data_IF_439350847417
#
_entry.id   IF_439350847417
#
_cell.length_a   1.000
_cell.length_b   1.000
_cell.length_c   1.000
_cell.angle_alpha   90.00
_cell.angle_beta   90.00
_cell.angle_gamma   90.00
#
_symmetry.space_group_name_H-M   'P 1'
#
loop_
_entity.id
_entity.type
_entity.pdbx_description
1 polymer ?
#
# COMPACT_ATOMS: atom_id res chain seq x y z
N UNK A 1 -15.43 13.40 5.24
CA UNK A 1 -16.28 13.06 5.09
C UNK A 1 -16.73 12.20 6.19
N UNK A 2 -18.06 12.36 6.42
CA UNK A 2 -18.84 11.32 7.42
C UNK A 2 -17.99 10.10 7.69
N UNK A 3 -17.32 9.78 9.18
CA UNK A 3 -16.55 8.26 9.81
C UNK A 3 -17.71 7.22 9.16
N UNK A 4 -17.42 6.22 8.64
CA UNK A 4 -18.24 5.10 7.86
C UNK A 4 -18.57 3.89 9.48
N UNK A 5 -18.12 4.71 10.21
CA UNK A 5 -18.10 4.11 11.70
C UNK A 5 -19.85 3.47 12.05
N UNK A 6 -19.51 1.57 11.46
CA UNK A 6 -20.67 1.16 11.82
C UNK A 6 -20.69 0.08 10.86
N UNK A 7 -19.86 -0.45 10.05
CA UNK A 7 -20.46 -1.27 8.65
C UNK A 7 -19.61 -2.27 8.91
N UNK A 8 -18.44 -2.23 9.77
CA UNK A 8 -17.43 -2.88 9.72
C UNK A 8 -16.50 -3.25 11.23
N UNK A 9 -16.24 -4.53 11.14
CA UNK A 9 -15.81 -5.26 12.00
C UNK A 9 -14.34 -5.00 12.41
N UNK A 10 -13.40 -4.74 13.72
CA UNK A 10 -12.13 -4.92 13.60
C UNK A 10 -11.20 -5.41 12.59
N UNK A 11 -11.97 -7.00 12.47
CA UNK A 11 -11.36 -7.96 11.76
C UNK A 11 -10.95 -7.44 10.36
N UNK A 12 -12.33 -6.90 9.86
CA UNK A 12 -12.61 -6.74 8.42
C UNK A 12 -11.70 -5.80 8.37
N UNK A 13 -11.68 -4.91 8.72
CA UNK A 13 -11.01 -3.36 8.84
C UNK A 13 -9.02 -3.11 8.86
N UNK A 14 -8.59 -3.98 9.63
CA UNK A 14 -7.61 -4.68 9.91
C UNK A 14 -7.21 -5.87 8.97
N UNK A 15 -7.78 -6.54 8.12
CA UNK A 15 -7.65 -6.89 7.12
C UNK A 15 -7.26 -6.24 5.38
N UNK A 16 -7.89 -5.28 5.37
CA UNK A 16 -7.78 -4.16 4.27
C UNK A 16 -6.28 -3.10 5.07
N UNK A 17 -6.19 -2.93 6.31
CA UNK A 17 -5.22 -2.29 6.54
C UNK A 17 -4.36 -2.91 5.95
N UNK A 18 -3.92 -4.24 6.70
CA UNK A 18 -2.64 -4.36 6.24
C UNK A 18 -2.71 -4.92 5.07
N UNK A 19 -3.83 -5.11 4.23
CA UNK A 19 -3.88 -5.64 2.77
C UNK A 19 -2.67 -4.20 1.85
N UNK A 20 -3.90 -2.86 2.43
CA UNK A 20 -3.11 -1.39 1.56
C UNK A 20 -1.31 -1.51 2.18
N UNK A 21 -1.19 -1.77 3.42
CA UNK A 21 0.56 -1.56 4.10
C UNK A 21 1.43 -2.57 3.26
N UNK A 22 0.88 -3.47 3.18
CA UNK A 22 1.59 -4.52 2.43
C UNK A 22 1.44 -4.42 0.71
N UNK A 23 0.39 -3.50 -0.27
CA UNK A 23 0.85 -2.94 -1.03
C UNK A 23 1.78 -2.12 -1.43
N UNK A 24 1.82 -1.42 0.31
CA UNK A 24 2.91 -0.12 -0.22
C UNK A 24 4.61 -0.88 -0.29
N UNK A 25 4.45 -1.40 0.70
CA UNK A 25 5.98 -2.25 1.18
C UNK A 25 6.45 -3.54 -0.40
N UNK A 26 5.87 -3.92 -0.94
CA UNK A 26 5.63 -4.29 -2.19
C UNK A 26 6.25 -3.89 -3.52
N UNK A 27 5.45 -2.91 -3.85
CA UNK A 27 5.61 -1.59 -4.41
C UNK A 27 6.59 -0.86 -4.39
N UNK A 28 7.07 -0.18 -3.39
CA UNK A 28 8.41 0.33 -2.95
C UNK A 28 9.63 -0.95 -3.16
N UNK A 29 9.79 -2.09 -1.97
CA UNK A 29 10.77 -2.92 -2.81
C UNK A 29 11.13 -3.60 -4.10
N UNK A 30 9.66 -3.61 -4.97
CA UNK A 30 9.80 -4.06 -6.37
C UNK A 30 10.10 -2.47 -7.42
N UNK A 31 10.26 -1.29 -7.00
CA UNK A 31 10.36 -0.47 -7.47
C UNK A 31 12.51 -0.38 -7.33
N UNK A 32 12.41 -0.63 -5.84
CA UNK A 32 14.06 -0.66 -5.75
C UNK A 32 14.60 -1.70 -6.61
N UNK A 33 14.23 -3.20 -6.27
CA UNK A 33 14.49 -3.57 -7.34
C UNK A 33 15.25 -3.82 -8.41
N UNK A 34 14.24 -3.33 -9.43
CA UNK A 34 14.07 -3.34 -10.50
C UNK A 34 15.23 -2.24 -11.11
N UNK A 35 15.25 -1.31 -10.66
CA UNK A 35 16.59 0.33 -11.02
C UNK A 35 17.13 -0.68 -10.23
N UNK A 36 17.92 -1.52 -9.32
CA UNK A 36 19.10 -2.04 -8.48
C UNK A 36 19.98 -3.04 -9.65
N UNK A 37 18.70 -3.51 -10.89
CA UNK A 37 18.60 -5.04 -11.53
C UNK A 37 19.11 -4.03 -13.24
N UNK A 38 19.15 -2.90 -13.23
CA UNK A 38 19.31 -2.76 -14.93
C UNK A 38 20.10 -2.68 -15.07
N UNK A 39 21.56 -3.06 -13.91
CA UNK A 39 22.97 -3.43 -14.75
C UNK A 39 23.29 -4.82 -15.35
N UNK A 40 22.17 -5.93 -14.83
CA UNK A 40 22.00 -6.98 -14.37
C UNK A 40 21.32 -7.71 -16.05
N UNK A 41 20.67 -6.69 -16.79
CA UNK A 41 20.21 -6.76 -18.28
C UNK A 41 21.06 -6.48 -19.21
N UNK A 42 20.30 -6.82 -20.33
CA UNK A 42 21.14 -6.42 -21.99
C UNK A 42 20.38 -5.22 -21.94
N UNK A 43 21.34 -4.05 -22.53
CA UNK A 43 20.67 -2.97 -23.02
C UNK A 43 19.01 -3.05 -24.19
N UNK A 44 18.46 -4.12 -24.30
CA UNK A 44 17.60 -4.00 -25.37
C UNK A 44 16.30 -3.87 -24.25
N UNK A 45 16.58 -4.54 -22.82
CA UNK A 45 15.51 -4.56 -21.68
C UNK A 45 15.20 -3.75 -20.45
N UNK A 46 16.73 -2.89 -20.70
CA UNK A 46 16.58 -1.45 -19.82
C UNK A 46 15.40 -0.79 -19.46
N UNK A 47 15.25 -0.33 -20.91
CA UNK A 47 14.10 0.92 -21.12
C UNK A 47 12.81 0.08 -20.44
N UNK A 48 12.28 -1.03 -20.99
CA UNK A 48 11.36 -1.59 -20.04
C UNK A 48 11.78 -2.13 -18.59
N UNK A 49 12.26 -2.23 -18.05
CA UNK A 49 12.56 -2.48 -16.35
C UNK A 49 12.47 -1.49 -15.89
N UNK A 50 13.04 -0.22 -16.43
CA UNK A 50 13.38 1.55 -16.19
C UNK A 50 11.57 1.78 -16.01
N UNK A 51 11.00 1.81 -17.26
CA UNK A 51 9.70 1.92 -16.87
C UNK A 51 9.16 1.03 -16.16
N UNK A 52 9.06 -0.18 -15.68
CA UNK A 52 8.78 -0.72 -14.86
C UNK A 52 8.71 -0.32 -13.50
N UNK A 53 9.98 -0.06 -13.43
CA UNK A 53 10.10 0.54 -11.63
C UNK A 53 9.20 2.12 -11.49
N UNK A 54 9.48 2.55 -12.41
CA UNK A 54 8.82 3.98 -12.65
C UNK A 54 7.16 3.57 -12.23
N UNK A 55 6.56 3.13 -13.23
CA UNK A 55 5.25 2.49 -12.55
C UNK A 55 4.68 1.71 -11.29
N UNK A 56 5.58 1.05 -10.55
CA UNK A 56 5.62 0.53 -9.39
C UNK A 56 5.67 1.84 -8.46
N UNK A 57 6.84 2.63 -8.54
CA UNK A 57 6.97 3.97 -7.56
C UNK A 57 5.70 4.64 -7.93
N UNK A 58 4.89 4.98 -8.88
CA UNK A 58 3.56 5.96 -9.00
C UNK A 58 2.66 4.90 -7.96
N UNK A 59 2.83 3.34 -8.24
CA UNK A 59 1.53 2.40 -7.34
C UNK A 59 2.21 2.98 -5.89
N UNK A 60 3.45 2.72 -5.68
CA UNK A 60 3.50 3.26 -4.03
C UNK A 60 2.98 4.19 -3.25
N UNK A 61 3.40 5.20 -4.14
CA UNK A 61 2.29 6.34 -3.61
C UNK A 61 1.33 6.64 -3.70
N UNK A 62 0.79 6.17 -4.80
CA UNK A 62 -0.61 6.18 -5.07
C UNK A 62 -1.65 5.39 -3.29
N UNK A 63 -1.05 3.93 -3.17
CA UNK A 63 -1.08 3.17 -2.18
C UNK A 63 -0.85 3.58 -0.60
N UNK A 64 0.09 4.35 -0.55
CA UNK A 64 0.44 5.30 0.48
C UNK A 64 -0.95 6.22 0.73
N UNK A 65 -1.35 6.73 -0.35
CA UNK A 65 -2.27 7.60 -0.19
C UNK A 65 -3.66 7.11 0.07
N UNK A 66 -3.98 6.36 -0.25
CA UNK A 66 -5.23 5.06 -0.33
C UNK A 66 -5.49 4.74 1.06
N UNK A 67 -3.62 4.46 1.72
CA UNK A 67 -3.71 3.71 2.88
C UNK A 67 -4.00 5.06 3.84
N UNK A 68 -3.31 6.22 3.98
CA UNK A 68 -3.89 7.10 4.93
C UNK A 68 -5.53 7.48 4.67
N UNK A 69 -6.06 7.73 3.37
CA UNK A 69 -7.60 8.18 3.50
C UNK A 69 -8.51 6.63 3.80
N UNK A 70 -7.72 5.48 3.64
CA UNK A 70 -8.75 4.37 5.13
C UNK A 70 -8.55 4.67 5.99
N UNK A 71 -7.22 4.65 6.34
CA UNK A 71 -7.04 5.03 8.11
C UNK A 71 -7.48 6.68 8.46
N UNK A 72 -7.51 7.17 8.01
CA UNK A 72 -8.53 8.96 8.30
C UNK A 72 -10.01 8.75 8.22
N UNK A 73 -10.70 7.22 7.26
CA UNK A 73 -11.86 7.26 7.03
C UNK A 73 -13.01 6.68 8.28
N UNK A 74 -11.92 5.78 9.29
CA UNK A 74 -12.79 5.10 10.52
C UNK A 74 -12.13 5.69 12.20
N UNK A 75 -13.18 5.28 13.03
CA UNK A 75 -12.13 5.75 14.45
C UNK A 75 -12.57 4.07 14.80
N UNK A 76 -10.90 4.02 15.08
CA UNK A 76 -10.61 2.96 16.32
C UNK A 76 -10.61 3.32 17.33
N UNK A 77 -11.56 2.76 18.11
CA UNK A 77 -11.44 2.61 19.60
C UNK A 77 -11.34 1.54 20.26
N UNK A 78 -10.32 1.12 21.17
CA UNK A 78 -10.55 0.42 22.39
C UNK A 78 -11.64 0.29 23.38
N UNK A 79 -12.49 -0.47 23.64
CA UNK A 79 -13.66 -0.84 24.42
C UNK A 79 -13.65 -1.93 25.46
N UNK A 80 -12.52 -1.75 26.72
CA UNK A 80 -13.05 -3.15 27.33
C UNK A 80 -11.90 -4.04 27.10
N UNK A 81 -11.02 -3.84 26.17
CA UNK A 81 -9.62 -4.78 25.35
C UNK A 81 -10.36 -5.31 24.18
N UNK A 82 -11.70 -5.01 24.02
CA UNK A 82 -12.24 -5.41 22.28
C UNK A 82 -11.36 -3.79 21.67
N UNK A 83 -11.40 -3.80 20.18
CA UNK A 83 -11.46 -3.10 19.17
C UNK A 83 -12.84 -2.87 18.41
N UNK A 84 -13.06 -1.95 18.56
CA UNK A 84 -14.39 -1.28 17.65
C UNK A 84 -14.10 -0.03 16.59
N UNK A 85 -14.65 -0.45 15.41
CA UNK A 85 -14.22 0.62 14.44
C UNK A 85 -15.27 1.48 13.78
#
# INVERSE_FOLDING_TARGET
>A
MAPLTGDFSYGEWNAVYNALSFGIAAMGSATVFFWLQLGNVSKNYRTALTITGIVTWIATYHYFRIFNSWVEAFEVQEYHGAYLV
#
